data_IF_727598799438
#
_entry.id   IF_727598799438
#
_cell.length_a   1.000
_cell.length_b   1.000
_cell.length_c   1.000
_cell.angle_alpha   90.00
_cell.angle_beta   90.00
_cell.angle_gamma   90.00
#
_symmetry.space_group_name_H-M   'P 1'
#
loop_
_entity.id
_entity.type
_entity.pdbx_description
1 polymer ?
#
# COMPACT_ATOMS: atom_id res chain seq x y z
N UNK A 1 25.02 14.84 6.75
CA UNK A 1 23.92 14.81 7.27
C UNK A 1 23.52 13.15 7.30
N UNK A 2 23.34 12.31 8.23
CA UNK A 2 23.14 11.23 8.53
C UNK A 2 21.32 10.91 8.09
N UNK A 3 20.96 10.79 6.84
CA UNK A 3 19.48 10.34 7.05
C UNK A 3 18.70 10.43 8.03
N UNK A 4 17.92 10.69 8.52
CA UNK A 4 16.89 9.58 9.76
C UNK A 4 15.89 9.21 9.42
N UNK A 5 15.90 7.96 9.37
CA UNK A 5 15.21 7.06 8.56
C UNK A 5 13.70 6.77 9.82
N UNK A 6 12.51 7.02 9.34
CA UNK A 6 11.68 7.11 10.15
C UNK A 6 10.80 5.96 9.52
N UNK A 7 10.13 5.26 10.69
CA UNK A 7 9.34 3.78 10.44
C UNK A 7 7.89 4.47 11.04
N UNK A 8 6.73 4.28 10.40
CA UNK A 8 5.58 4.73 10.71
C UNK A 8 4.64 3.25 10.51
N UNK A 9 4.43 2.70 11.74
CA UNK A 9 3.52 1.23 11.94
C UNK A 9 1.94 1.82 12.26
N UNK A 10 1.09 1.67 11.51
CA UNK A 10 0.14 1.52 11.29
C UNK A 10 -0.67 -0.20 11.92
N UNK A 11 -1.55 0.42 12.91
CA UNK A 11 -2.10 -0.69 13.51
C UNK A 11 -3.69 -0.95 14.32
N UNK A 12 -4.30 -1.67 14.44
CA UNK A 12 -5.90 -0.89 15.58
C UNK A 12 -5.04 -1.11 16.84
N UNK A 13 -5.76 -0.29 17.43
CA UNK A 13 -5.58 0.09 19.03
C UNK A 13 -5.44 -1.09 19.77
N UNK A 14 -6.43 -1.99 19.36
CA UNK A 14 -5.87 -2.97 20.51
C UNK A 14 -4.33 -4.12 20.79
N UNK A 15 -3.64 -2.96 19.40
CA UNK A 15 -2.49 -4.35 19.43
C UNK A 15 -1.28 -2.74 19.26
N UNK A 16 -1.66 -1.46 20.05
CA UNK A 16 -0.94 -0.81 20.35
C UNK A 16 -0.13 -0.99 21.72
N UNK A 17 -0.29 -1.49 22.75
CA UNK A 17 0.34 -1.70 23.75
C UNK A 17 1.62 -2.83 23.57
N UNK A 18 1.09 -3.87 22.98
CA UNK A 18 1.78 -4.78 22.65
C UNK A 18 3.00 -4.19 21.73
N UNK A 19 2.85 -3.62 20.67
CA UNK A 19 3.75 -3.11 19.65
C UNK A 19 4.64 -2.18 20.32
N UNK A 20 4.22 -1.34 20.98
CA UNK A 20 4.93 -0.74 22.07
C UNK A 20 5.62 -1.09 23.32
N UNK A 21 5.20 -1.97 23.45
CA UNK A 21 6.21 -2.95 24.34
C UNK A 21 7.39 -3.60 23.84
N UNK A 22 7.29 -3.83 22.65
CA UNK A 22 8.13 -4.40 21.62
C UNK A 22 9.42 -3.86 21.31
N UNK A 23 8.88 -2.35 21.15
CA UNK A 23 9.89 -1.29 20.82
C UNK A 23 10.44 -0.67 21.50
N UNK A 24 9.85 -0.72 22.52
CA UNK A 24 10.84 -0.31 24.37
C UNK A 24 11.97 -1.41 24.69
N UNK A 25 11.55 -2.97 24.06
CA UNK A 25 12.21 -3.90 24.94
C UNK A 25 13.46 -4.12 23.71
N UNK A 26 13.09 -3.89 22.58
CA UNK A 26 13.81 -4.12 21.27
C UNK A 26 13.90 -2.61 20.67
N UNK A 27 14.97 -1.64 21.21
CA UNK A 27 15.17 -0.21 20.44
C UNK A 27 14.91 0.04 19.12
N UNK A 28 14.99 0.62 18.20
CA UNK A 28 15.16 0.16 16.66
C UNK A 28 16.53 1.22 16.14
N UNK A 29 17.49 1.09 16.92
CA UNK A 29 19.02 1.89 16.93
C UNK A 29 18.39 3.42 16.70
N UNK A 30 19.11 3.55 15.48
CA UNK A 30 18.94 4.95 15.23
C UNK A 30 17.81 5.51 14.38
N UNK A 31 16.96 4.70 14.39
CA UNK A 31 15.83 5.00 13.37
C UNK A 31 14.83 5.54 14.58
N UNK A 32 13.63 6.26 14.08
CA UNK A 32 12.36 6.66 14.45
C UNK A 32 11.19 5.73 14.59
N UNK A 33 10.57 5.34 15.27
CA UNK A 33 9.70 4.61 15.04
C UNK A 33 8.49 5.46 15.83
N UNK A 34 7.29 5.46 15.15
CA UNK A 34 5.93 6.06 14.95
C UNK A 34 4.95 5.23 15.14
N UNK A 35 3.72 4.82 16.42
CA UNK A 35 2.83 3.66 15.88
C UNK A 35 1.77 4.31 15.95
N UNK A 36 0.59 4.44 15.46
CA UNK A 36 0.05 5.22 14.89
C UNK A 36 -1.64 4.09 14.59
N UNK A 37 -2.62 4.49 15.37
CA UNK A 37 -4.09 3.69 15.95
C UNK A 37 -4.43 4.12 14.32
N UNK A 38 -4.78 3.20 13.51
CA UNK A 38 -6.04 3.35 12.13
C UNK A 38 -7.55 3.80 12.86
N UNK A 39 -7.58 3.45 14.57
CA UNK A 39 -9.18 3.10 14.55
C UNK A 39 -9.83 4.69 14.96
N UNK A 40 -8.23 5.37 15.21
CA UNK A 40 -8.90 7.18 15.41
C UNK A 40 -8.86 7.93 14.05
N UNK A 41 -8.73 7.36 12.34
CA UNK A 41 -8.78 7.82 11.58
C UNK A 41 -10.38 7.60 11.31
N UNK A 42 -10.92 8.83 11.09
CA UNK A 42 -13.06 9.12 10.31
C UNK A 42 -12.48 8.58 9.19
N UNK A 43 -11.55 7.93 8.80
CA UNK A 43 -11.36 7.07 7.09
C UNK A 43 -13.57 6.24 7.15
N UNK A 44 -13.40 5.13 7.63
CA UNK A 44 -14.85 4.45 7.98
C UNK A 44 -16.16 5.12 7.61
N UNK A 45 -16.20 6.65 8.39
CA UNK A 45 -17.16 7.36 8.43
C UNK A 45 -17.19 8.49 7.46
N UNK A 46 -16.22 8.64 6.32
CA UNK A 46 -16.01 9.89 5.35
C UNK A 46 -15.72 8.69 4.42
N UNK A 47 -15.56 7.72 4.37
CA UNK A 47 -15.38 6.85 3.09
C UNK A 47 -16.37 5.60 2.64
N UNK A 48 -17.30 5.34 3.44
CA UNK A 48 -18.44 4.21 3.04
C UNK A 48 -17.60 3.03 2.66
N UNK A 49 -17.15 2.51 3.31
CA UNK A 49 -16.20 1.54 2.76
C UNK A 49 -17.13 0.40 3.24
N UNK A 50 -17.60 -0.04 2.34
CA UNK A 50 -18.63 -1.10 1.86
C UNK A 50 -17.99 -2.52 1.90
N UNK A 51 -17.99 -3.17 2.97
CA UNK A 51 -17.31 -4.38 3.27
C UNK A 51 -18.60 -5.11 2.88
N UNK A 52 -18.68 -5.24 1.29
CA UNK A 52 -19.17 -6.24 0.60
C UNK A 52 -18.33 -7.87 1.01
N UNK A 53 -19.11 -8.29 2.37
CA UNK A 53 -18.34 -9.34 2.46
C UNK A 53 -19.04 -10.57 1.52
N UNK A 54 -18.66 -10.42 0.37
CA UNK A 54 -18.40 -11.47 -0.66
C UNK A 54 -17.02 -12.36 -0.30
N UNK A 55 -16.23 -11.74 0.00
CA UNK A 55 -15.03 -12.57 -0.13
C UNK A 55 -14.83 -13.17 1.54
N UNK A 56 -15.14 -14.59 0.83
CA UNK A 56 -14.79 -15.75 2.04
C UNK A 56 -13.23 -15.70 2.98
N UNK A 57 -12.39 -15.25 2.39
CA UNK A 57 -10.87 -14.89 2.52
C UNK A 57 -10.82 -13.96 3.32
N UNK A 58 -10.47 -13.39 5.03
CA UNK A 58 -10.02 -12.57 6.06
C UNK A 58 -8.84 -12.21 4.73
N UNK A 59 -7.99 -13.05 4.78
CA UNK A 59 -6.93 -12.26 3.96
C UNK A 59 -7.08 -10.44 3.04
N UNK A 60 -7.98 -10.94 2.06
CA UNK A 60 -8.66 -10.22 1.51
C UNK A 60 -9.44 -8.65 2.27
N UNK A 61 -10.15 -8.80 3.16
CA UNK A 61 -11.56 -8.29 4.22
C UNK A 61 -10.77 -7.77 5.14
N UNK A 62 -9.23 -7.65 5.55
CA UNK A 62 -8.61 -6.46 6.02
C UNK A 62 -8.57 -4.98 5.55
N UNK A 63 -9.08 -4.92 6.82
CA UNK A 63 -9.18 -2.74 6.60
C UNK A 63 -7.49 -2.10 6.00
N UNK A 64 -6.48 -3.06 7.16
CA UNK A 64 -5.15 -2.61 6.60
C UNK A 64 -5.08 -2.47 4.96
N UNK A 65 -5.44 -3.30 4.30
CA UNK A 65 -4.89 -3.75 2.91
C UNK A 65 -5.93 -2.16 1.92
N UNK A 66 -6.69 -1.79 2.58
CA UNK A 66 -7.33 -0.52 2.14
C UNK A 66 -6.64 0.74 2.39
N UNK A 67 -5.58 1.07 3.83
CA UNK A 67 -4.90 1.58 3.72
C UNK A 67 -4.23 2.46 2.84
N UNK A 68 -4.14 1.76 1.86
CA UNK A 68 -2.92 2.53 0.80
C UNK A 68 -3.29 2.86 0.29
N UNK A 69 -4.89 3.29 0.00
CA UNK A 69 -5.26 3.94 -0.76
C UNK A 69 -5.54 5.84 -0.03
N UNK A 70 -5.50 5.45 1.04
CA UNK A 70 -5.60 6.92 2.32
C UNK A 70 -4.52 6.94 2.68
N UNK A 71 -2.94 6.70 2.02
CA UNK A 71 -1.62 7.19 2.62
C UNK A 71 -1.92 8.76 2.19
N UNK A 72 -2.19 9.76 1.35
CA UNK A 72 -2.19 11.19 1.22
C UNK A 72 -2.66 11.50 2.28
N UNK A 73 -3.86 11.11 2.90
CA UNK A 73 -4.64 11.80 4.03
C UNK A 73 -3.88 10.94 4.98
N UNK A 74 -3.66 9.93 5.66
CA UNK A 74 -3.01 9.48 6.63
C UNK A 74 -1.76 10.60 7.19
N UNK A 75 -0.87 10.53 6.04
CA UNK A 75 0.02 11.38 5.92
C UNK A 75 0.04 12.29 5.18
N UNK A 76 -0.52 13.69 5.27
CA UNK A 76 -0.53 14.92 4.43
C UNK A 76 0.55 15.35 4.47
N UNK A 77 1.92 15.36 5.09
CA UNK A 77 2.98 16.09 5.19
C UNK A 77 4.08 15.31 4.46
N UNK A 78 3.97 13.75 4.35
CA UNK A 78 4.45 13.64 3.17
C UNK A 78 4.71 12.95 1.96
N UNK A 79 5.59 13.32 1.36
CA UNK A 79 5.59 13.33 -0.55
C UNK A 79 5.65 12.46 -1.04
N UNK A 80 6.90 11.50 -0.48
CA UNK A 80 6.65 10.36 -0.85
C UNK A 80 7.14 9.19 0.38
N UNK A 81 6.59 7.80 0.02
CA UNK A 81 6.75 7.19 0.95
C UNK A 81 6.77 5.62 0.37
N UNK A 82 7.29 4.54 1.52
CA UNK A 82 7.67 3.35 1.10
C UNK A 82 6.26 2.23 1.85
N UNK A 83 5.68 1.80 0.79
CA UNK A 83 4.76 1.15 2.10
C UNK A 83 5.47 -0.74 2.02
N UNK A 84 5.93 -1.24 3.33
CA UNK A 84 6.23 -2.30 3.31
C UNK A 84 4.95 -2.98 4.00
N UNK A 85 4.53 -4.34 4.23
CA UNK A 85 3.46 -5.29 4.43
C UNK A 85 4.17 -6.05 5.88
N UNK A 86 3.45 -6.35 6.67
CA UNK A 86 4.14 -6.52 7.64
C UNK A 86 4.92 -7.80 7.69
N UNK A 87 4.89 -8.67 6.37
CA UNK A 87 5.32 -10.13 6.50
C UNK A 87 6.32 -9.64 4.96
N UNK A 88 6.92 -8.79 5.25
CA UNK A 88 8.36 -8.31 4.59
C UNK A 88 9.34 -8.55 5.19
N UNK A 89 10.55 -9.08 4.68
CA UNK A 89 11.64 -9.18 5.53
C UNK A 89 12.62 -8.22 4.53
N UNK A 90 13.04 -7.43 4.83
CA UNK A 90 14.02 -6.40 4.33
C UNK A 90 15.86 -6.94 3.98
N UNK A 91 16.33 -6.97 3.28
CA UNK A 91 17.35 -8.06 2.88
C UNK A 91 18.45 -6.86 3.05
N UNK A 92 18.07 -5.80 2.14
CA UNK A 92 18.93 -4.68 1.96
C UNK A 92 18.96 -3.16 2.47
N UNK A 93 19.67 -2.31 2.31
CA UNK A 93 19.50 -0.98 2.52
C UNK A 93 18.21 -0.37 0.85
N UNK A 94 17.41 0.13 1.78
CA UNK A 94 16.26 0.42 1.53
C UNK A 94 15.86 2.18 0.27
N UNK A 95 17.59 2.80 0.90
CA UNK A 95 17.51 3.92 0.56
C UNK A 95 17.34 4.22 -0.75
N UNK A 96 18.07 3.34 -1.72
CA UNK A 96 18.13 3.54 -3.39
C UNK A 96 17.05 3.86 -3.90
N UNK A 97 15.81 2.99 -3.29
CA UNK A 97 14.31 3.19 -3.61
C UNK A 97 13.49 4.23 -3.44
N UNK A 98 14.77 5.71 -2.74
CA UNK A 98 14.26 7.05 -2.21
C UNK A 98 14.58 7.54 -4.13
N UNK A 99 15.54 6.94 -4.38
CA UNK A 99 16.03 7.99 -5.66
C UNK A 99 16.07 7.46 -6.59
N UNK A 100 14.67 6.06 -6.88
CA UNK A 100 13.65 6.02 -8.15
C UNK A 100 13.14 6.97 -8.47
N UNK A 101 13.82 7.11 -9.79
CA UNK A 101 13.14 7.89 -10.78
C UNK A 101 11.62 7.30 -11.22
N UNK A 102 10.32 7.96 -10.67
CA UNK A 102 9.20 7.40 -10.93
C UNK A 102 8.79 8.07 -12.32
N UNK A 103 9.21 8.32 -13.12
CA UNK A 103 8.99 8.48 -14.54
C UNK A 103 7.78 9.65 -14.63
N UNK A 104 7.32 10.46 -13.68
CA UNK A 104 5.96 11.05 -13.58
C UNK A 104 4.84 9.50 -13.35
N UNK A 105 5.03 8.46 -12.80
CA UNK A 105 4.61 7.49 -12.02
C UNK A 105 3.89 7.79 -10.55
N UNK A 106 2.64 7.51 -10.40
CA UNK A 106 2.58 7.64 -8.70
C UNK A 106 2.72 6.56 -7.92
N UNK A 107 2.91 5.48 -8.43
CA UNK A 107 2.92 3.92 -7.35
C UNK A 107 4.00 3.44 -8.52
N UNK A 108 5.05 2.68 -7.74
CA UNK A 108 6.27 1.99 -7.95
C UNK A 108 5.85 0.74 -7.12
N UNK A 109 6.00 -0.84 -7.92
CA UNK A 109 5.76 -1.48 -7.67
C UNK A 109 6.58 -3.13 -8.42
N UNK A 110 6.94 -4.06 -7.73
CA UNK A 110 7.70 -5.05 -8.62
C UNK A 110 6.69 -5.71 -9.33
N UNK A 111 6.99 -6.10 -10.44
CA UNK A 111 6.29 -7.19 -11.13
C UNK A 111 6.32 -8.46 -10.99
N UNK A 112 5.54 -9.42 -10.50
CA UNK A 112 5.35 -10.76 -10.34
C UNK A 112 5.29 -12.04 -11.80
N UNK A 113 5.73 -11.50 -12.93
CA UNK A 113 6.75 -12.12 -13.64
C UNK A 113 7.83 -11.85 -13.81
N UNK A 114 8.47 -13.26 -14.00
CA UNK A 114 10.39 -13.14 -13.71
C UNK A 114 10.20 -13.59 -15.20
N UNK A 115 11.32 -13.60 -15.83
CA UNK A 115 12.13 -13.90 -17.41
C UNK A 115 11.65 -15.18 -17.16
N UNK A 116 11.45 -16.04 -18.19
CA UNK A 116 11.84 -17.73 -18.09
C UNK A 116 10.84 -18.74 -17.08
N UNK A 117 10.06 -18.02 -16.53
CA UNK A 117 9.08 -18.73 -15.66
C UNK A 117 7.66 -18.57 -15.61
N UNK A 118 6.90 -19.75 -16.20
CA UNK A 118 5.59 -19.29 -16.08
C UNK A 118 4.85 -18.03 -15.06
N UNK A 119 4.35 -17.22 -15.80
CA UNK A 119 3.98 -15.83 -15.53
C UNK A 119 3.14 -16.53 -14.13
N UNK A 120 3.60 -16.44 -12.91
CA UNK A 120 2.59 -16.66 -11.76
C UNK A 120 1.35 -16.19 -11.75
N UNK A 121 1.25 -14.98 -12.24
CA UNK A 121 0.10 -13.93 -12.08
C UNK A 121 -0.01 -12.88 -13.43
N UNK A 122 -0.45 -13.31 -13.93
CA UNK A 122 -1.54 -12.47 -15.31
C UNK A 122 -2.62 -11.80 -14.67
N UNK A 123 -2.84 -10.76 -15.50
CA UNK A 123 -4.46 -9.98 -15.20
C UNK A 123 -5.65 -10.82 -15.73
N UNK A 124 -5.01 -10.98 -16.68
CA UNK A 124 -6.45 -11.79 -17.15
C UNK A 124 -6.77 -13.13 -15.76
N UNK A 125 -6.02 -13.45 -14.81
CA UNK A 125 -6.04 -14.21 -13.80
C UNK A 125 -7.60 -13.62 -12.55
N UNK A 126 -7.06 -12.74 -12.35
CA UNK A 126 -7.78 -11.58 -11.64
C UNK A 126 -8.62 -10.60 -11.58
N UNK A 127 -9.00 -10.36 -13.26
CA UNK A 127 -10.00 -9.61 -13.85
C UNK A 127 -10.63 -9.68 -15.05
N UNK A 128 -11.94 -9.41 -14.91
CA UNK A 128 -13.04 -10.05 -15.86
C UNK A 128 -12.49 -9.07 -17.39
N UNK A 129 -12.07 -9.50 -18.15
CA UNK A 129 -11.91 -8.45 -19.55
C UNK A 129 -12.88 -8.82 -20.31
N UNK A 130 -13.67 -9.60 -19.76
CA UNK A 130 -14.66 -9.02 -21.04
C UNK A 130 -15.66 -8.28 -20.60
N UNK A 131 -15.66 -7.38 -19.29
CA UNK A 131 -15.72 -6.02 -19.21
C UNK A 131 -15.22 -5.13 -19.94
N UNK A 132 -16.34 -4.56 -21.14
CA UNK A 132 -15.77 -3.71 -21.70
C UNK A 132 -15.43 -2.38 -20.92
N UNK A 133 -15.31 -2.27 -19.81
CA UNK A 133 -14.48 -0.58 -19.10
C UNK A 133 -13.14 -0.94 -18.71
N UNK A 134 -12.64 -2.40 -18.50
CA UNK A 134 -11.89 -3.01 -17.99
C UNK A 134 -10.86 -3.64 -19.36
N UNK A 135 -11.16 -4.32 -19.99
CA UNK A 135 -10.86 -5.17 -21.03
C UNK A 135 -10.10 -4.62 -21.86
N UNK A 136 -10.54 -2.99 -22.04
CA UNK A 136 -10.39 -2.15 -23.42
C UNK A 136 -8.71 -1.46 -22.76
N UNK A 137 -9.00 -1.25 -21.48
CA UNK A 137 -7.12 -1.09 -20.18
C UNK A 137 -6.47 -1.59 -20.32
N UNK A 138 -6.47 -3.05 -20.35
CA UNK A 138 -5.41 -3.99 -19.31
C UNK A 138 -5.00 -4.95 -20.80
N UNK A 139 -3.82 -5.35 -20.77
CA UNK A 139 -3.57 -6.12 -21.50
C UNK A 139 -3.68 -7.50 -20.66
N UNK A 140 -3.93 -8.38 -21.62
CA UNK A 140 -4.56 -9.96 -20.78
C UNK A 140 -3.37 -10.51 -19.92
N UNK A 141 -2.21 -10.42 -21.13
CA UNK A 141 -1.36 -10.91 -20.83
C UNK A 141 -0.13 -10.76 -19.99
N UNK A 142 -0.19 -8.92 -19.38
CA UNK A 142 0.84 -8.10 -18.88
C UNK A 142 0.47 -9.61 -17.44
N UNK A 143 1.79 -8.91 -16.68
CA UNK A 143 1.97 -9.21 -15.10
C UNK A 143 1.26 -8.03 -14.46
N UNK A 144 1.00 -8.45 -13.28
CA UNK A 144 0.64 -7.99 -12.34
C UNK A 144 1.88 -7.57 -11.23
N UNK A 145 1.54 -6.58 -10.17
CA UNK A 145 2.15 -6.42 -9.45
C UNK A 145 1.99 -7.07 -8.03
N UNK A 146 3.71 -7.04 -7.22
CA UNK A 146 3.37 -7.63 -5.91
C UNK A 146 3.31 -6.40 -5.30
N UNK A 147 2.12 -6.47 -4.00
CA UNK A 147 1.92 -5.34 -2.75
C UNK A 147 2.54 -5.20 -1.49
N UNK A 148 3.70 -5.93 -1.46
CA UNK A 148 4.24 -6.72 -0.06
C UNK A 148 5.32 -5.24 0.17
N UNK A 149 5.70 -4.43 -0.75
CA UNK A 149 6.49 -3.47 -0.87
C UNK A 149 6.05 -2.54 -2.32
N UNK A 150 5.78 -0.99 -2.30
CA UNK A 150 5.47 -0.23 -2.96
C UNK A 150 5.81 1.18 -2.50
N UNK A 151 6.43 1.94 -3.91
CA UNK A 151 6.92 3.10 -3.70
C UNK A 151 5.57 3.84 -3.37
N UNK A 152 5.14 5.24 -2.97
CA UNK A 152 3.88 6.03 -3.47
C UNK A 152 4.84 7.57 -3.86
N UNK A 153 4.20 7.80 -4.70
CA UNK A 153 4.75 9.75 -4.54
C UNK A 153 2.84 10.01 -4.32
N UNK A 154 3.11 10.39 -3.20
CA UNK A 154 1.72 11.27 -2.51
C UNK A 154 1.77 12.30 -2.71
N UNK A 155 2.42 13.39 -3.27
CA UNK A 155 2.55 14.74 -3.84
C UNK A 155 1.37 14.33 -5.19
N UNK A 156 1.72 13.90 -5.85
CA UNK A 156 0.88 13.31 -7.08
C UNK A 156 0.09 12.67 -7.12
N UNK A 157 -0.13 12.07 -6.05
CA UNK A 157 -1.49 11.16 -5.91
C UNK A 157 -2.30 12.10 -5.32
N UNK A 158 -1.93 12.87 -4.64
CA UNK A 158 -2.94 14.46 -3.83
C UNK A 158 -3.44 14.99 -5.54
N UNK A 159 -2.22 15.41 -6.57
CA UNK A 159 -2.47 16.26 -7.45
C UNK A 159 -3.59 15.82 -8.48
N UNK A 160 -3.18 14.40 -8.43
CA UNK A 160 -4.77 13.63 -9.36
C UNK A 160 -5.65 13.36 -8.97
N UNK A 161 -5.84 13.36 -7.20
CA UNK A 161 -6.66 13.25 -6.64
C UNK A 161 -7.51 11.50 -6.40
N UNK A 162 -6.48 10.55 -6.78
CA UNK A 162 -6.44 9.38 -7.01
C UNK A 162 -7.26 8.38 -5.89
N UNK A 163 -6.94 8.81 -4.63
CA UNK A 163 -8.54 8.60 -3.50
C UNK A 163 -9.78 8.96 -4.04
N UNK A 164 -10.63 9.74 -4.69
CA UNK A 164 -11.80 9.87 -5.11
C UNK A 164 -12.42 9.16 -6.53
N UNK A 165 -10.97 8.66 -7.08
CA UNK A 165 -10.87 8.04 -8.11
C UNK A 165 -11.20 6.61 -7.73
N UNK A 166 -10.07 6.22 -6.93
CA UNK A 166 -10.78 4.93 -5.72
C UNK A 166 -12.13 4.77 -5.35
N UNK A 167 -12.36 5.53 -4.32
CA UNK A 167 -13.90 6.06 -4.66
C UNK A 167 -15.36 5.66 -4.70
N UNK A 168 -14.79 6.41 -6.40
CA UNK A 168 -15.81 5.88 -7.43
C UNK A 168 -15.80 4.52 -7.90
N UNK A 169 -14.49 4.14 -8.06
CA UNK A 169 -14.86 2.80 -8.44
C UNK A 169 -15.06 1.81 -7.55
N UNK A 170 -15.26 1.70 -5.67
CA UNK A 170 -16.09 1.39 -5.03
C UNK A 170 -18.04 1.09 -5.18
N UNK A 171 -18.17 2.52 -6.11
CA UNK A 171 -19.69 2.64 -5.97
C UNK A 171 -20.31 2.60 -7.09
N UNK A 172 -19.55 2.04 -8.21
CA UNK A 172 -20.01 1.03 -9.43
C UNK A 172 -20.10 -0.13 -9.05
#
# INVERSE_FOLDING_TARGET
>A
EQERLVFHVLTKSLNLPAISMWFLINPPGKATVHILSIDNFEWSSKYNIYQENNSSDPRYTSELNYLRFYLPDIFPALNKIVLLDHDVVVQQDLSELWNINMKGNVIGAVGTCQEGKIPFHRIDMFVNLSDPLIGKRFDANACTWAFGMNLFDLQRWRRHNLTAVYQNYLQM
#
